data_IF_863973607098
#
_entry.id   IF_863973607098
#
_cell.length_a   1.000
_cell.length_b   1.000
_cell.length_c   1.000
_cell.angle_alpha   90.00
_cell.angle_beta   90.00
_cell.angle_gamma   90.00
#
_symmetry.space_group_name_H-M   'P 1'
#
loop_
_entity.id
_entity.type
_entity.pdbx_description
1 polymer ?
#
# COMPACT_ATOMS: atom_id res chain seq x y z
N UNK A 1 -10.88 15.14 -6.46
CA UNK A 1 -11.98 15.52 -5.04
C UNK A 1 -11.08 14.43 -3.85
N UNK A 2 -10.26 15.29 -3.05
CA UNK A 2 -9.50 14.61 -1.92
C UNK A 2 -10.20 14.50 -1.08
N UNK A 3 -9.94 13.22 0.29
CA UNK A 3 -10.63 12.86 0.66
C UNK A 3 -10.48 13.50 2.42
N UNK A 4 -10.47 14.90 2.25
CA UNK A 4 -11.02 15.76 3.16
C UNK A 4 -11.46 16.83 3.10
N UNK A 5 -13.48 16.64 3.04
CA UNK A 5 -14.35 17.65 3.75
C UNK A 5 -14.07 18.38 5.18
N UNK A 6 -13.20 17.87 5.48
CA UNK A 6 -12.87 18.74 7.21
C UNK A 6 -12.06 19.92 7.51
N UNK A 7 -11.86 20.43 6.16
CA UNK A 7 -11.12 21.88 6.62
C UNK A 7 -9.41 21.98 6.36
N UNK A 8 -8.33 23.17 6.64
CA UNK A 8 -7.03 22.56 6.66
C UNK A 8 -7.12 22.46 7.76
N UNK A 9 -5.61 21.61 7.85
CA UNK A 9 -4.82 20.49 8.75
C UNK A 9 -3.69 21.55 9.24
N UNK A 10 -3.66 22.96 8.27
CA UNK A 10 -2.54 23.78 8.72
C UNK A 10 -3.13 25.06 8.06
N UNK A 11 -2.63 25.89 9.68
CA UNK A 11 -3.27 27.57 9.33
C UNK A 11 -2.52 28.34 8.58
N UNK A 12 -1.35 27.58 7.54
CA UNK A 12 -1.14 28.49 6.67
C UNK A 12 0.21 27.76 5.50
N UNK A 13 0.83 27.65 5.03
CA UNK A 13 2.34 27.55 3.78
C UNK A 13 3.12 26.59 4.84
N UNK A 14 3.10 25.36 4.50
CA UNK A 14 4.21 24.94 5.43
C UNK A 14 5.87 25.28 4.25
N UNK A 15 6.36 26.04 4.54
CA UNK A 15 7.86 26.58 4.62
C UNK A 15 8.81 25.61 5.35
N UNK A 16 9.60 24.62 4.10
CA UNK A 16 10.54 24.11 4.82
C UNK A 16 10.08 22.92 5.02
N UNK A 17 9.45 22.03 4.38
CA UNK A 17 9.30 20.44 4.75
C UNK A 17 10.05 19.76 4.18
N UNK A 18 10.60 18.72 4.51
CA UNK A 18 11.45 17.82 3.52
C UNK A 18 10.96 16.93 3.75
N UNK A 19 10.92 15.88 2.82
CA UNK A 19 10.48 14.13 2.62
C UNK A 19 11.40 13.72 4.64
N UNK A 20 10.50 13.03 5.25
CA UNK A 20 10.84 12.35 6.23
C UNK A 20 10.64 13.47 7.44
N UNK A 21 10.11 14.92 7.25
CA UNK A 21 10.22 16.04 8.49
C UNK A 21 8.76 15.73 9.02
N UNK A 22 8.72 15.87 10.26
CA UNK A 22 7.54 16.20 11.20
C UNK A 22 7.28 17.39 11.60
N UNK A 23 5.91 17.88 11.53
CA UNK A 23 5.50 18.90 12.15
C UNK A 23 4.52 18.67 13.85
N UNK A 24 4.93 18.92 14.54
CA UNK A 24 4.06 19.09 15.93
C UNK A 24 3.23 19.95 15.81
N UNK A 25 1.61 19.26 15.35
CA UNK A 25 0.74 19.68 15.51
C UNK A 25 -0.09 20.10 16.61
N UNK A 26 0.05 19.39 18.01
CA UNK A 26 -0.06 19.55 19.31
C UNK A 26 1.11 18.72 19.91
N UNK A 27 0.91 19.60 21.02
CA UNK A 27 1.64 18.98 22.62
C UNK A 27 1.04 18.06 23.26
N UNK A 28 1.69 16.95 24.29
CA UNK A 28 1.03 15.79 24.66
C UNK A 28 1.82 15.35 25.77
N UNK A 29 1.66 15.06 27.06
CA UNK A 29 2.23 14.27 28.25
C UNK A 29 3.75 13.65 27.82
N UNK A 30 4.96 13.51 28.43
CA UNK A 30 6.01 12.74 27.87
C UNK A 30 5.53 11.09 28.23
N UNK A 31 5.02 10.92 29.55
CA UNK A 31 4.54 9.75 29.52
C UNK A 31 3.32 8.80 28.70
N UNK A 32 3.27 9.79 27.64
CA UNK A 32 1.83 9.08 26.55
C UNK A 32 2.23 8.63 25.16
N UNK A 33 1.56 7.99 24.85
CA UNK A 33 2.14 7.61 23.66
C UNK A 33 1.90 8.86 22.39
N UNK A 34 3.09 8.94 21.41
CA UNK A 34 2.50 10.11 20.11
C UNK A 34 1.88 9.41 18.97
N UNK A 35 1.21 10.23 18.54
CA UNK A 35 0.27 10.03 16.73
C UNK A 35 1.16 10.30 15.83
N UNK A 36 1.76 9.44 14.69
CA UNK A 36 2.48 10.16 13.91
C UNK A 36 1.21 9.77 12.64
N UNK A 37 0.36 11.17 11.79
CA UNK A 37 -0.30 10.94 10.97
C UNK A 37 0.02 11.11 9.47
N UNK A 38 -0.80 11.44 8.77
CA UNK A 38 -0.79 11.74 7.76
C UNK A 38 -2.02 12.57 6.80
N UNK A 39 -1.94 13.51 5.92
CA UNK A 39 -3.17 14.07 5.36
C UNK A 39 -4.21 14.59 6.44
N UNK A 40 -5.55 13.86 6.01
CA UNK A 40 -6.66 13.98 6.68
C UNK A 40 -6.46 13.15 8.16
N UNK A 41 -5.91 12.18 8.32
CA UNK A 41 -5.66 11.70 9.26
C UNK A 41 -5.30 12.21 10.42
N UNK A 42 -4.75 13.38 10.31
CA UNK A 42 -4.20 14.67 11.42
C UNK A 42 -5.41 14.89 12.20
N UNK A 43 -6.78 15.32 11.52
CA UNK A 43 -7.67 15.60 12.29
C UNK A 43 -8.31 14.74 13.32
N UNK A 44 -8.25 13.43 12.61
CA UNK A 44 -8.85 12.42 13.24
C UNK A 44 -7.69 12.18 15.03
N UNK A 45 -6.27 12.37 14.60
CA UNK A 45 -5.92 12.17 15.51
C UNK A 45 -5.66 13.13 16.56
N UNK A 46 -5.54 14.72 16.25
CA UNK A 46 -6.06 15.38 17.22
C UNK A 46 -7.37 15.10 18.05
N UNK A 47 -8.66 14.63 17.39
CA UNK A 47 -9.70 14.58 18.10
C UNK A 47 -9.32 12.86 19.22
N UNK A 48 -8.71 11.94 18.62
CA UNK A 48 -8.13 11.09 19.41
C UNK A 48 -6.98 11.80 20.87
N UNK A 49 -6.11 12.27 20.30
CA UNK A 49 -4.98 12.96 21.10
C UNK A 49 -6.03 14.22 22.62
N UNK A 50 -6.79 14.35 21.96
CA UNK A 50 -7.84 15.22 22.71
C UNK A 50 -8.18 14.50 24.17
N UNK A 51 -8.81 13.73 23.86
CA UNK A 51 -8.91 12.36 25.05
C UNK A 51 -7.68 11.28 25.46
N UNK A 52 -7.06 10.98 24.90
CA UNK A 52 -5.72 10.52 25.51
C UNK A 52 -4.62 11.46 26.32
N UNK A 53 -4.51 12.68 26.03
CA UNK A 53 -3.26 13.56 25.93
C UNK A 53 -2.03 13.37 26.06
N UNK A 54 -2.66 12.78 23.90
CA UNK A 54 -1.14 12.76 23.78
C UNK A 54 -0.91 13.31 22.82
N UNK A 55 0.92 13.58 22.44
CA UNK A 55 1.10 14.55 21.27
C UNK A 55 1.15 13.80 20.09
N UNK A 56 0.97 14.99 18.91
CA UNK A 56 0.43 14.80 17.31
C UNK A 56 1.20 14.72 16.11
N UNK A 57 2.14 14.48 15.43
CA UNK A 57 2.77 14.94 14.63
C UNK A 57 2.38 15.05 13.55
N UNK A 58 2.01 15.89 12.30
CA UNK A 58 1.63 15.41 11.34
C UNK A 58 3.28 15.19 10.38
N UNK A 59 2.96 14.25 9.72
CA UNK A 59 4.23 14.20 8.79
C UNK A 59 3.51 14.34 6.90
N UNK A 60 4.21 15.37 6.67
CA UNK A 60 3.25 15.45 5.34
C UNK A 60 3.85 14.66 4.23
N UNK A 61 5.28 14.20 4.23
CA UNK A 61 6.19 13.12 3.26
C UNK A 61 6.23 12.17 4.25
N UNK A 62 5.33 11.19 4.08
CA UNK A 62 5.93 9.89 4.18
C UNK A 62 6.33 8.98 3.32
N UNK A 63 7.45 9.23 2.68
CA UNK A 63 7.50 8.07 1.79
C UNK A 63 8.05 6.76 2.34
N UNK A 64 8.28 5.58 2.47
CA UNK A 64 8.44 4.61 2.81
C UNK A 64 9.70 4.19 1.94
N UNK A 65 10.72 4.04 2.14
CA UNK A 65 11.86 3.83 1.27
C UNK A 65 11.82 3.28 0.16
N UNK A 66 12.35 3.36 -0.69
CA UNK A 66 12.11 2.04 -1.79
C UNK A 66 13.04 0.61 -1.37
N UNK A 67 12.41 -0.42 -1.01
CA UNK A 67 13.21 -1.63 -0.70
C UNK A 67 14.15 -2.05 0.92
N UNK A 68 14.11 -1.07 1.89
CA UNK A 68 14.50 -0.96 3.50
C UNK A 68 12.42 -1.26 4.06
N UNK A 69 11.82 -1.01 3.52
CA UNK A 69 9.93 -1.53 4.14
C UNK A 69 10.02 -2.57 3.74
N UNK A 70 9.50 -2.87 4.76
CA UNK A 70 8.56 -4.97 4.83
C UNK A 70 6.94 -4.16 5.26
N UNK A 71 6.07 -4.52 4.24
CA UNK A 71 4.84 -4.53 4.63
C UNK A 71 4.43 -6.51 5.60
N UNK A 72 3.69 -6.39 6.60
CA UNK A 72 3.18 -7.52 7.54
C UNK A 72 2.10 -7.73 8.11
N UNK A 73 1.44 -8.70 7.50
CA UNK A 73 0.14 -9.18 8.42
C UNK A 73 -0.25 -10.76 8.51
N UNK A 74 -0.58 -10.46 9.56
CA UNK A 74 -0.90 -11.71 10.06
C UNK A 74 -2.37 -12.51 10.78
N UNK A 75 -2.83 -13.21 9.61
CA UNK A 75 -4.26 -13.72 10.08
C UNK A 75 -3.93 -13.88 11.61
N UNK A 76 -5.31 -13.88 11.60
CA UNK A 76 -6.52 -14.24 12.98
C UNK A 76 -5.81 -15.41 13.87
N UNK A 77 -5.72 -15.57 14.66
CA UNK A 77 -5.57 -16.88 15.88
C UNK A 77 -6.57 -17.96 15.65
N UNK A 78 -6.52 -18.74 14.83
CA UNK A 78 -7.71 -19.68 15.02
C UNK A 78 -8.10 -19.71 13.39
N UNK A 79 -7.77 -18.35 12.79
CA UNK A 79 -8.72 -18.93 11.40
C UNK A 79 -8.14 -19.41 10.32
N UNK A 80 -9.18 -20.65 10.51
CA UNK A 80 -8.69 -21.61 9.84
C UNK A 80 -9.16 -21.78 8.37
N UNK A 81 -9.11 -21.13 7.74
CA UNK A 81 -9.79 -20.66 6.36
C UNK A 81 -8.61 -20.07 5.62
N UNK A 82 -7.20 -19.51 6.19
CA UNK A 82 -6.36 -18.92 6.00
C UNK A 82 -4.70 -19.89 6.20
N UNK A 83 -4.93 -20.55 7.30
CA UNK A 83 -4.02 -21.86 7.46
C UNK A 83 -4.56 -22.73 8.79
N UNK A 84 -4.18 -24.05 8.37
CA UNK A 84 -4.31 -25.31 8.92
C UNK A 84 -4.57 -25.01 10.66
N UNK A 85 -5.22 -25.86 11.57
CA UNK A 85 -5.46 -25.37 12.78
C UNK A 85 -3.92 -25.74 13.53
N UNK A 86 -3.78 -24.87 14.70
CA UNK A 86 -2.19 -24.59 14.60
C UNK A 86 -1.38 -23.97 14.11
N UNK A 87 -1.44 -23.75 12.90
CA UNK A 87 -0.86 -22.73 12.16
C UNK A 87 -1.83 -21.22 11.60
N UNK A 88 -0.70 -19.99 11.48
CA UNK A 88 -1.37 -19.09 11.19
C UNK A 88 -0.53 -18.21 9.65
N UNK A 89 -1.48 -17.69 8.65
CA UNK A 89 -0.50 -17.36 7.36
C UNK A 89 -0.32 -15.69 7.67
N UNK A 90 1.24 -15.84 7.31
CA UNK A 90 1.63 -14.87 7.39
C UNK A 90 2.32 -14.08 6.05
N UNK A 91 1.78 -13.02 5.24
CA UNK A 91 2.12 -12.64 4.44
C UNK A 91 2.63 -11.31 4.57
N UNK A 92 4.25 -10.93 3.65
CA UNK A 92 5.29 -10.37 3.55
C UNK A 92 5.44 -9.83 2.09
N UNK A 93 5.46 -8.27 2.40
CA UNK A 93 5.64 -7.81 1.46
C UNK A 93 6.59 -6.93 1.17
N UNK A 94 7.33 -6.58 -0.26
CA UNK A 94 7.90 -5.31 -0.13
C UNK A 94 7.95 -4.86 -1.97
N UNK A 95 8.37 -3.50 -1.63
CA UNK A 95 8.55 -2.71 -2.96
C UNK A 95 9.65 -3.37 -3.59
N UNK A 96 9.82 -3.71 -5.01
CA UNK A 96 10.86 -3.97 -5.65
C UNK A 96 10.78 -3.43 -7.44
N UNK A 97 11.61 -3.12 -7.54
CA UNK A 97 11.95 -2.79 -9.42
C UNK A 97 11.77 -3.71 -10.51
N UNK A 98 10.58 -4.13 -10.74
CA UNK A 98 10.26 -5.27 -11.83
C UNK A 98 11.52 -5.49 -13.06
N UNK A 99 11.75 -4.26 -13.52
CA UNK A 99 12.89 -4.27 -14.49
C UNK A 99 14.43 -5.05 -13.95
N UNK A 100 14.54 -5.24 -13.02
CA UNK A 100 15.57 -6.19 -12.27
C UNK A 100 15.29 -7.70 -12.50
N UNK A 101 14.22 -7.84 -12.79
CA UNK A 101 13.72 -9.22 -12.67
C UNK A 101 13.93 -9.76 -14.24
N UNK A 102 13.91 -8.64 -15.25
CA UNK A 102 14.05 -8.89 -17.06
C UNK A 102 15.35 -9.75 -17.03
N UNK A 103 15.10 -10.45 -18.52
CA UNK A 103 16.36 -11.06 -18.84
C UNK A 103 17.04 -12.03 -18.42
N UNK A 104 16.89 -11.89 -16.87
CA UNK A 104 17.37 -12.88 -15.92
C UNK A 104 17.83 -14.41 -16.29
N UNK A 105 18.55 -15.30 -16.18
CA UNK A 105 18.31 -16.67 -16.72
C UNK A 105 17.75 -17.29 -15.63
N UNK A 106 17.81 -18.49 -15.84
CA UNK A 106 17.22 -19.27 -14.55
C UNK A 106 17.94 -19.56 -13.70
N UNK A 107 19.70 -18.98 -13.49
CA UNK A 107 20.49 -19.44 -12.24
C UNK A 107 19.80 -18.03 -11.36
N UNK A 108 19.95 -17.32 -12.17
CA UNK A 108 20.44 -15.74 -11.64
C UNK A 108 18.77 -15.41 -10.98
N UNK A 109 17.87 -15.89 -11.75
CA UNK A 109 16.45 -15.55 -11.55
C UNK A 109 15.96 -16.33 -10.07
N UNK A 110 16.80 -17.58 -9.86
CA UNK A 110 16.38 -18.40 -8.67
C UNK A 110 17.58 -17.83 -7.36
N UNK A 111 18.38 -17.71 -7.92
CA UNK A 111 19.57 -17.00 -6.65
C UNK A 111 18.99 -15.61 -6.51
N UNK A 112 18.58 -14.60 -7.28
CA UNK A 112 17.83 -13.14 -6.56
C UNK A 112 16.57 -13.40 -5.94
N UNK A 113 15.59 -14.03 -6.41
CA UNK A 113 14.52 -14.99 -5.20
C UNK A 113 14.97 -15.50 -4.52
N UNK A 114 16.49 -16.16 -4.07
CA UNK A 114 16.76 -16.26 -2.44
C UNK A 114 17.09 -15.31 -1.63
N UNK A 115 17.74 -14.17 -2.65
CA UNK A 115 18.15 -13.09 -1.79
C UNK A 115 17.41 -12.13 -1.46
N UNK A 116 16.29 -11.89 -1.80
CA UNK A 116 15.09 -11.50 -1.39
C UNK A 116 14.20 -12.19 -0.39
N UNK A 117 14.26 -13.12 -0.43
CA UNK A 117 13.42 -13.90 0.16
C UNK A 117 14.07 -13.94 2.26
N UNK A 118 15.32 -14.07 2.05
CA UNK A 118 16.25 -14.06 2.77
C UNK A 118 16.29 -12.77 3.55
N UNK A 119 16.40 -11.15 2.35
CA UNK A 119 16.25 -10.45 3.17
C UNK A 119 14.99 -10.08 3.88
N UNK A 120 13.98 -10.69 3.05
CA UNK A 120 12.35 -10.27 3.97
C UNK A 120 12.52 -10.74 5.40
N UNK A 121 12.89 -12.22 5.21
CA UNK A 121 13.03 -12.85 6.79
C UNK A 121 13.76 -12.22 7.64
N UNK A 122 15.14 -11.49 7.05
CA UNK A 122 15.68 -10.84 8.48
C UNK A 122 14.99 -9.52 8.74
N UNK A 123 14.28 -8.91 8.34
CA UNK A 123 13.33 -7.73 8.10
C UNK A 123 11.56 -8.42 9.25
N UNK A 124 11.32 -9.75 9.10
CA UNK A 124 10.01 -10.12 9.99
C UNK A 124 10.66 -10.28 11.16
N UNK A 125 12.25 -11.07 11.30
CA UNK A 125 12.75 -11.18 12.42
C UNK A 125 12.62 -10.11 13.46
N UNK A 126 12.69 -9.13 13.47
CA UNK A 126 12.91 -7.66 14.02
C UNK A 126 10.83 -7.62 15.02
N UNK A 127 10.25 -7.74 14.00
CA UNK A 127 8.99 -7.68 14.60
C UNK A 127 8.53 -9.21 15.28
N UNK A 128 9.48 -10.19 14.72
CA UNK A 128 8.64 -11.75 15.34
C UNK A 128 10.07 -12.70 15.44
N UNK A 129 10.99 -12.38 16.52
CA UNK A 129 11.98 -12.74 16.92
C UNK A 129 12.15 -14.27 16.75
N UNK A 130 11.03 -14.86 17.11
CA UNK A 130 10.85 -15.99 17.19
C UNK A 130 10.71 -17.00 15.90
N UNK A 131 10.14 -16.22 14.75
CA UNK A 131 9.77 -16.45 13.50
C UNK A 131 10.11 -17.92 13.23
N UNK A 132 11.68 -18.58 13.42
CA UNK A 132 12.06 -19.58 13.03
C UNK A 132 11.53 -20.39 13.85
N UNK A 133 11.42 -20.62 15.14
CA UNK A 133 10.66 -21.70 16.04
C UNK A 133 9.26 -22.13 15.45
N UNK A 134 8.92 -21.35 14.64
CA UNK A 134 7.18 -21.83 14.18
C UNK A 134 6.82 -21.43 12.58
N UNK A 135 7.81 -21.62 11.92
CA UNK A 135 7.82 -21.41 10.67
C UNK A 135 7.68 -22.94 10.23
N UNK A 136 6.67 -23.24 9.49
CA UNK A 136 6.49 -24.53 8.75
C UNK A 136 6.97 -24.52 7.19
N UNK A 137 6.10 -23.69 6.33
CA UNK A 137 6.47 -23.62 4.81
C UNK A 137 6.61 -21.99 4.64
N UNK A 138 7.18 -22.11 3.52
CA UNK A 138 7.30 -20.64 2.56
C UNK A 138 7.22 -21.03 1.52
N UNK A 139 6.51 -19.92 0.39
CA UNK A 139 6.24 -19.50 -0.73
C UNK A 139 7.05 -18.08 -1.02
N UNK A 140 7.95 -18.03 -2.30
CA UNK A 140 8.01 -16.61 -2.41
C UNK A 140 7.49 -16.20 -4.07
N UNK A 141 6.87 -14.97 -3.93
CA UNK A 141 6.53 -14.40 -4.95
C UNK A 141 7.39 -13.79 -5.54
N UNK A 142 7.54 -13.27 -6.82
CA UNK A 142 8.21 -12.67 -7.79
C UNK A 142 7.93 -11.58 -8.35
N UNK A 143 8.49 -10.53 -9.00
CA UNK A 143 7.55 -9.46 -9.94
C UNK A 143 6.90 -10.79 -11.35
N UNK A 144 8.46 -11.61 -11.69
CA UNK A 144 7.94 -12.46 -12.70
C UNK A 144 6.52 -13.57 -12.79
N UNK A 145 6.43 -13.67 -11.45
CA UNK A 145 5.48 -14.84 -10.66
C UNK A 145 4.04 -14.17 -11.15
N UNK A 146 3.85 -12.65 -10.28
CA UNK A 146 2.93 -11.95 -10.70
C UNK A 146 2.41 -11.49 -11.99
N UNK A 147 3.38 -11.75 -13.08
CA UNK A 147 3.02 -11.30 -14.40
C UNK A 147 2.55 -12.39 -15.11
N UNK A 148 3.12 -13.83 -14.66
CA UNK A 148 2.58 -15.23 -15.34
C UNK A 148 1.21 -15.10 -14.86
N UNK A 149 0.95 -15.40 -13.43
CA UNK A 149 -0.85 -15.54 -13.25
C UNK A 149 -1.75 -14.48 -13.74
N UNK A 150 -1.09 -13.06 -13.20
CA UNK A 150 -2.25 -11.98 -13.32
C UNK A 150 -2.36 -11.71 -14.72
N UNK A 151 -1.49 -11.65 -15.62
CA UNK A 151 -1.14 -10.74 -17.59
C UNK A 151 -0.71 -9.51 -16.79
N UNK A 152 0.09 -8.84 -16.19
CA UNK A 152 0.13 -7.91 -15.65
C UNK A 152 1.82 -7.76 -15.76
N UNK A 153 1.66 -6.78 -16.90
CA UNK A 153 3.10 -6.41 -17.71
C UNK A 153 3.93 -5.92 -16.51
N UNK A 154 5.01 -6.36 -16.40
CA UNK A 154 6.45 -6.62 -15.38
C UNK A 154 6.12 -7.35 -14.34
N UNK A 155 4.81 -7.44 -14.27
CA UNK A 155 3.93 -7.99 -12.21
C UNK A 155 3.73 -6.71 -11.71
N UNK A 156 3.84 -5.50 -12.08
CA UNK A 156 3.25 -4.34 -10.86
C UNK A 156 1.89 -5.04 -10.78
N UNK A 157 2.20 -4.41 -9.46
CA UNK A 157 0.53 -4.55 -8.44
C UNK A 157 -0.11 -3.53 -8.61
N UNK A 158 -1.45 -3.33 -8.63
CA UNK A 158 -2.13 -2.06 -8.19
C UNK A 158 -2.21 -1.13 -9.63
N UNK A 159 -2.07 -2.03 -10.67
CA UNK A 159 -2.38 -1.24 -12.21
C UNK A 159 -1.44 0.14 -12.31
N UNK A 160 -1.77 1.27 -12.86
CA UNK A 160 -1.29 2.22 -13.88
C UNK A 160 -0.41 2.97 -12.18
N UNK A 161 0.83 2.90 -12.53
CA UNK A 161 1.43 3.80 -11.40
C UNK A 161 0.83 5.72 -11.30
N UNK A 162 0.26 5.85 -10.56
CA UNK A 162 -0.13 7.23 -9.88
C UNK A 162 0.58 8.32 -9.75
N UNK A 163 0.61 9.32 -10.79
CA UNK A 163 1.06 10.41 -10.96
C UNK A 163 0.51 11.56 -11.28
N UNK A 164 1.12 12.84 -11.37
CA UNK A 164 -0.05 13.96 -11.03
C UNK A 164 -0.24 14.24 -13.08
N UNK A 165 0.28 13.41 -14.22
CA UNK A 165 0.10 13.20 -15.31
C UNK A 165 -1.28 12.24 -15.60
N UNK A 166 -2.07 11.52 -14.44
CA UNK A 166 -2.86 10.42 -14.82
C UNK A 166 -3.51 10.40 -13.59
N UNK A 167 -3.44 11.18 -12.31
CA UNK A 167 -4.69 11.51 -11.14
C UNK A 167 -5.69 11.56 -11.85
N UNK A 168 -6.88 11.80 -10.67
CA UNK A 168 -8.01 11.99 -10.84
C UNK A 168 -8.92 12.72 -12.41
N UNK A 169 -8.96 13.46 -12.39
CA UNK A 169 -9.34 14.47 -13.54
C UNK A 169 -8.88 13.93 -14.97
N UNK A 170 -6.98 13.72 -14.85
CA UNK A 170 -6.62 12.92 -15.80
C UNK A 170 -6.20 11.51 -15.94
N UNK A 171 -7.15 10.88 -15.09
CA UNK A 171 -7.10 9.28 -15.18
C UNK A 171 -7.85 8.72 -16.60
N UNK A 172 -7.80 7.90 -17.17
CA UNK A 172 -8.10 6.95 -18.07
C UNK A 172 -9.22 7.00 -18.01
N UNK A 173 -10.63 7.53 -18.70
CA UNK A 173 -11.97 7.07 -18.41
C UNK A 173 -12.27 5.77 -18.76
N UNK A 174 -13.40 5.53 -18.47
CA UNK A 174 -14.24 3.94 -18.77
C UNK A 174 -14.76 3.85 -19.92
N UNK A 175 -15.04 4.89 -20.20
CA UNK A 175 -15.71 5.06 -21.99
C UNK A 175 -14.00 5.36 -22.86
N UNK A 176 -13.79 4.83 -24.01
CA UNK A 176 -12.78 4.85 -24.75
C UNK A 176 -13.21 6.01 -25.82
N UNK A 177 -14.87 6.10 -26.05
CA UNK A 177 -15.53 6.89 -27.38
C UNK A 177 -15.55 5.46 -28.54
N UNK A 178 -15.15 4.35 -28.04
CA UNK A 178 -15.84 3.10 -29.47
C UNK A 178 -17.07 2.65 -28.03
N UNK A 179 -18.14 2.37 -29.17
CA UNK A 179 -19.36 2.04 -29.26
C UNK A 179 -19.27 0.88 -28.38
N UNK A 180 -20.33 0.77 -27.02
CA UNK A 180 -20.37 -0.81 -26.92
C UNK A 180 -18.77 -1.51 -26.12
N UNK A 181 -17.69 -0.31 -25.78
CA UNK A 181 -16.85 -0.77 -25.50
C UNK A 181 -16.27 0.22 -24.07
N UNK A 182 -16.23 -0.80 -22.76
CA UNK A 182 -16.24 -0.55 -21.79
C UNK A 182 -14.46 0.11 -20.63
N UNK A 183 -13.91 0.35 -20.52
CA UNK A 183 -12.44 -0.23 -19.43
C UNK A 183 -13.05 -0.13 -17.78
N UNK A 184 -12.94 -1.37 -17.25
CA UNK A 184 -12.67 -1.53 -15.92
C UNK A 184 -11.55 -2.20 -15.23
N UNK A 185 -11.93 -1.91 -13.95
CA UNK A 185 -10.30 -2.18 -12.86
C UNK A 185 -9.18 -1.16 -12.39
N UNK A 186 -8.36 -1.57 -12.56
CA UNK A 186 -7.35 -0.46 -11.69
C UNK A 186 -6.18 0.20 -12.46
N UNK A 187 -6.48 0.28 -13.74
CA UNK A 187 -6.06 1.14 -14.75
C UNK A 187 -6.52 2.29 -14.89
N UNK A 188 -8.08 2.21 -14.97
CA UNK A 188 -8.91 3.21 -15.31
C UNK A 188 -9.56 3.86 -13.86
N UNK A 189 -10.13 5.23 -14.31
CA UNK A 189 -10.66 5.87 -12.94
C UNK A 189 -11.78 5.40 -12.37
N UNK A 190 -11.43 5.25 -11.08
CA UNK A 190 -10.62 6.11 -9.88
C UNK A 190 -9.09 5.15 -9.63
N UNK A 191 -8.67 4.27 -10.21
CA UNK A 191 -7.33 3.93 -9.75
C UNK A 191 -7.14 2.75 -8.89
N UNK A 192 -5.99 2.51 -8.40
CA UNK A 192 -5.70 1.62 -7.77
C UNK A 192 -6.14 1.15 -6.31
N UNK A 193 -5.97 -0.21 -6.21
CA UNK A 193 -7.00 -1.03 -4.73
C UNK A 193 -8.33 -1.54 -5.03
N UNK A 194 -9.07 -2.25 -3.81
CA UNK A 194 -9.94 -3.18 -3.69
C UNK A 194 -11.48 -2.03 -4.58
N UNK A 195 -11.48 -1.29 -3.31
CA UNK A 195 -12.54 -0.21 -3.80
C UNK A 195 -12.45 0.55 -4.70
N UNK A 196 -11.08 1.30 -5.30
CA UNK A 196 -11.26 1.73 -6.32
C UNK A 196 -11.28 0.86 -8.05
N UNK A 197 -11.07 -0.23 -7.88
CA UNK A 197 -11.39 -1.10 -9.23
C UNK A 197 -13.19 -1.57 -8.81
N UNK A 198 -13.32 -1.69 -7.68
CA UNK A 198 -15.21 -2.10 -7.48
C UNK A 198 -15.69 -0.84 -8.42
N UNK A 199 -15.15 0.51 -7.64
CA UNK A 199 -16.14 1.62 -7.87
C UNK A 199 -16.11 1.91 -9.75
N UNK A 200 -14.79 1.60 -10.33
CA UNK A 200 -14.48 1.41 -11.59
C UNK A 200 -15.62 0.41 -12.34
N UNK A 201 -15.52 -0.73 -11.96
CA UNK A 201 -17.21 -2.05 -12.43
C UNK A 201 -18.44 -1.20 -11.92
N UNK A 202 -18.84 -0.66 -11.47
CA UNK A 202 -20.09 0.29 -10.80
C UNK A 202 -20.48 1.37 -11.90
N UNK A 203 -18.78 2.25 -12.02
CA UNK A 203 -19.03 3.35 -13.03
C UNK A 203 -19.40 2.79 -14.22
N UNK A 204 -18.82 1.74 -14.82
CA UNK A 204 -19.18 0.98 -16.21
C UNK A 204 -20.66 0.36 -16.23
N UNK A 205 -21.25 0.27 -15.63
CA UNK A 205 -22.60 -0.52 -15.11
C UNK A 205 -23.24 0.79 -15.12
N UNK A 206 -23.38 1.59 -15.18
CA UNK A 206 -23.71 2.87 -14.88
C UNK A 206 -23.99 3.59 -15.90
N UNK A 207 -22.87 3.76 -17.14
CA UNK A 207 -22.23 4.39 -18.06
C UNK A 207 -23.36 3.48 -18.97
N UNK A 208 -23.49 2.16 -18.33
CA UNK A 208 -23.87 0.89 -19.91
C UNK A 208 -25.96 1.16 -19.93
N UNK A 209 -26.03 0.94 -18.37
CA UNK A 209 -27.69 0.87 -17.89
C UNK A 209 -28.35 1.95 -17.57
N UNK A 210 -27.49 3.19 -17.73
CA UNK A 210 -28.18 4.91 -17.53
C UNK A 210 -28.53 4.75 -16.22
N UNK A 211 -28.27 4.06 -15.20
CA UNK A 211 -28.96 4.01 -13.89
C UNK A 211 -28.17 4.91 -12.87
#
# INVERSE_FOLDING_TARGET
MGKSDRGDVHAGPLSALRPGGLVRVREGRPDRPALIATGSMVRTALEVAAQMSCAVWSAPFIKPGLGDDIFLSLSHTGDENSAPNGWRALNVSTHVHWREWQGLSKLEYREMKKIWRDTLLKGVRIALPQLDEGRGFVITGTPSTWEHYTGRVGGNVGGAALTRRNANLRALPSRLGIENFHLVGDTTFPGQGTVACALSGFNAWRDITGQ
#
